data_IF_270619360617
#
_entry.id   IF_270619360617
#
_cell.length_a   1.000
_cell.length_b   1.000
_cell.length_c   1.000
_cell.angle_alpha   90.00
_cell.angle_beta   90.00
_cell.angle_gamma   90.00
#
_symmetry.space_group_name_H-M   'P 1'
#
loop_
_entity.id
_entity.type
_entity.pdbx_description
1 polymer ?
#
# COMPACT_ATOMS: atom_id res chain seq x y z
N UNK A 1 -15.40 -10.24 -12.88
CA UNK A 1 -13.97 -10.60 -12.48
C UNK A 1 -12.96 -11.52 -13.19
N UNK A 2 -11.96 -10.71 -13.97
CA UNK A 2 -11.03 -11.90 -14.80
C UNK A 2 -10.22 -12.75 -14.29
N UNK A 3 -9.63 -13.91 -15.22
CA UNK A 3 -8.92 -14.66 -14.70
C UNK A 3 -7.25 -14.30 -13.44
N UNK A 4 -7.06 -13.17 -14.11
CA UNK A 4 -5.72 -12.69 -13.75
C UNK A 4 -6.69 -11.93 -12.03
N UNK A 5 -7.54 -11.22 -11.62
CA UNK A 5 -7.85 -10.57 -10.55
C UNK A 5 -8.39 -11.67 -9.34
N UNK A 6 -8.93 -13.21 -10.33
CA UNK A 6 -9.61 -13.75 -8.85
C UNK A 6 -7.68 -14.95 -8.78
N UNK A 7 -6.66 -15.15 -9.06
CA UNK A 7 -5.44 -15.79 -9.24
C UNK A 7 -4.81 -14.45 -7.77
N UNK A 8 -4.54 -13.44 -8.32
CA UNK A 8 -4.02 -12.31 -7.50
C UNK A 8 -5.20 -12.56 -6.02
N UNK A 9 -6.21 -12.62 -5.82
CA UNK A 9 -6.70 -12.66 -4.79
C UNK A 9 -6.55 -13.77 -3.75
N UNK A 10 -6.72 -15.14 -5.03
CA UNK A 10 -6.14 -16.61 -4.19
C UNK A 10 -4.90 -16.29 -3.41
N UNK A 11 -3.80 -15.67 -4.38
CA UNK A 11 -2.88 -15.46 -3.93
C UNK A 11 -2.53 -14.69 -2.89
N UNK A 12 -3.25 -13.68 -2.76
CA UNK A 12 -3.07 -13.19 -1.14
C UNK A 12 -3.95 -13.41 -0.16
N UNK A 13 -4.72 -14.67 -0.48
CA UNK A 13 -5.63 -15.30 0.77
C UNK A 13 -4.84 -16.51 1.32
N UNK A 14 -3.63 -16.62 0.04
CA UNK A 14 -2.50 -17.80 0.87
C UNK A 14 -2.06 -17.25 2.63
N UNK A 15 -1.55 -15.83 2.30
CA UNK A 15 -1.07 -15.08 3.33
C UNK A 15 -1.55 -15.46 4.40
N UNK A 16 -3.16 -14.79 4.57
CA UNK A 16 -3.96 -15.17 5.73
C UNK A 16 -4.21 -15.72 6.32
N UNK A 17 -4.29 -17.50 5.11
CA UNK A 17 -4.46 -18.38 5.44
C UNK A 17 -2.84 -19.31 6.33
N UNK A 18 -2.15 -19.21 6.15
CA UNK A 18 -0.80 -19.36 6.53
C UNK A 18 -0.87 -18.82 7.84
N UNK A 19 -0.87 -17.38 7.80
CA UNK A 19 -0.46 -17.07 9.13
C UNK A 19 -1.24 -16.95 9.60
N UNK A 20 -2.18 -17.26 9.76
CA UNK A 20 -3.19 -17.93 10.88
C UNK A 20 -3.15 -19.35 11.36
N UNK A 21 -3.07 -20.05 10.07
CA UNK A 21 -2.80 -21.79 10.92
C UNK A 21 -1.46 -21.07 11.45
N UNK A 22 -0.23 -20.65 11.31
CA UNK A 22 0.74 -20.63 12.20
C UNK A 22 1.12 -19.89 13.34
N UNK A 23 -0.25 -18.98 13.22
CA UNK A 23 -0.55 -18.22 14.58
C UNK A 23 -1.37 -18.97 15.68
N UNK A 24 -2.33 -19.37 15.26
CA UNK A 24 -3.10 -20.42 15.87
C UNK A 24 -2.59 -21.75 16.58
N UNK A 25 -1.56 -22.25 15.69
CA UNK A 25 -0.92 -23.52 16.00
C UNK A 25 0.04 -23.46 17.09
N UNK A 26 0.89 -22.46 17.07
CA UNK A 26 1.95 -22.09 17.63
C UNK A 26 2.08 -21.21 18.93
N UNK A 27 0.55 -20.89 19.00
CA UNK A 27 0.60 -19.62 19.64
C UNK A 27 -0.76 -20.13 20.50
N UNK A 28 -2.19 -20.70 20.28
CA UNK A 28 -3.17 -21.28 20.84
C UNK A 28 -4.34 -19.94 20.53
N UNK A 29 -5.12 -19.96 21.47
CA UNK A 29 -6.26 -18.60 21.27
C UNK A 29 -6.18 -18.29 22.57
N UNK A 30 -5.61 -18.39 23.56
CA UNK A 30 -5.38 -17.84 25.20
C UNK A 30 -4.17 -16.84 24.85
N UNK A 31 -3.71 -15.77 24.16
CA UNK A 31 -2.88 -14.60 24.19
C UNK A 31 -3.49 -13.65 25.04
N UNK A 32 -2.32 -12.98 25.38
CA UNK A 32 -2.55 -11.79 25.60
C UNK A 32 -3.05 -10.69 25.04
N UNK A 33 -3.51 -9.61 25.33
CA UNK A 33 -4.01 -8.86 24.55
C UNK A 33 -3.00 -7.55 23.76
N UNK A 34 -1.98 -7.38 24.27
CA UNK A 34 -0.81 -6.68 23.48
C UNK A 34 -0.91 -8.01 22.23
N UNK A 35 -0.93 -8.88 22.10
CA UNK A 35 -0.77 -10.13 20.97
C UNK A 35 -1.58 -9.30 19.98
N UNK A 36 -2.86 -9.87 20.75
CA UNK A 36 -4.28 -9.33 20.06
C UNK A 36 -3.94 -8.10 19.25
N UNK A 37 -3.34 -7.08 19.49
CA UNK A 37 -3.70 -5.55 19.19
C UNK A 37 -2.19 -5.62 17.85
N UNK A 38 -0.87 -6.15 18.15
CA UNK A 38 -0.46 -6.57 17.35
C UNK A 38 -1.00 -7.72 16.07
N UNK A 39 -2.08 -8.13 16.11
CA UNK A 39 -2.85 -9.20 14.97
C UNK A 39 -3.24 -8.32 14.32
N UNK A 40 -4.23 -7.53 14.88
CA UNK A 40 -5.03 -6.18 14.28
C UNK A 40 -4.60 -5.61 13.53
N UNK A 41 -3.26 -5.05 13.72
CA UNK A 41 -2.45 -4.16 12.86
C UNK A 41 -1.48 -4.27 11.73
N UNK A 42 -1.56 -6.00 12.27
CA UNK A 42 -0.57 -6.38 11.08
C UNK A 42 -1.84 -6.79 9.61
N UNK A 43 -2.52 -7.76 10.27
CA UNK A 43 -3.63 -7.60 9.25
C UNK A 43 -4.27 -6.19 8.69
N UNK A 44 -4.16 -4.97 9.47
CA UNK A 44 -4.45 -3.72 8.59
C UNK A 44 -3.61 -3.38 7.55
N UNK A 45 -2.13 -3.40 7.90
CA UNK A 45 -1.32 -3.33 7.07
C UNK A 45 -0.68 -4.00 5.80
N UNK A 46 -1.92 -5.17 6.08
CA UNK A 46 -1.63 -6.25 4.82
C UNK A 46 -2.96 -5.84 3.73
N UNK A 47 -4.02 -5.60 4.46
CA UNK A 47 -5.42 -5.24 3.87
C UNK A 47 -4.69 -3.51 2.92
N UNK A 48 -3.96 -2.83 3.64
CA UNK A 48 -3.57 -1.37 3.10
C UNK A 48 -2.75 -2.01 1.52
N UNK A 49 -1.79 -3.07 1.80
CA UNK A 49 -1.20 -3.32 0.49
C UNK A 49 -2.21 -3.98 -0.43
N UNK A 50 -2.98 -4.51 -0.16
CA UNK A 50 -3.86 -4.48 -1.00
C UNK A 50 -5.24 -4.05 -1.84
N UNK A 51 -5.05 -3.04 -1.17
CA UNK A 51 -6.07 -1.88 -1.39
C UNK A 51 -5.09 -0.78 -2.04
N UNK A 52 -3.96 -0.75 -1.94
CA UNK A 52 -3.21 0.27 -2.79
C UNK A 52 -3.07 0.23 -4.12
N UNK A 53 -3.24 -0.90 -4.65
CA UNK A 53 -3.24 -0.45 -6.57
C UNK A 53 -5.52 -0.23 -7.10
N UNK A 54 -5.84 -0.29 -5.96
CA UNK A 54 -7.19 0.19 -5.96
C UNK A 54 -7.21 1.85 -5.83
N UNK A 55 -6.44 2.78 -5.30
CA UNK A 55 -6.34 4.47 -4.52
C UNK A 55 -6.17 4.67 -5.63
N UNK A 56 -5.27 4.28 -6.85
CA UNK A 56 -3.99 5.76 -7.47
C UNK A 56 -5.02 6.27 -8.86
N UNK A 57 -4.00 7.01 -9.26
CA UNK A 57 -4.27 8.05 -10.72
C UNK A 57 -4.48 7.12 -11.80
N UNK A 58 -5.16 7.42 -12.99
CA UNK A 58 -4.73 7.28 -14.10
C UNK A 58 -3.83 7.97 -14.63
N UNK A 59 -2.69 7.89 -15.49
CA UNK A 59 -1.61 8.68 -16.42
C UNK A 59 -1.08 7.67 -16.88
N UNK A 60 0.17 8.67 -17.87
CA UNK A 60 1.10 8.08 -18.47
C UNK A 60 1.88 7.42 -18.00
N UNK A 61 2.61 8.17 -16.57
CA UNK A 61 3.60 7.47 -15.28
C UNK A 61 2.50 6.34 -14.43
N UNK A 62 1.74 6.38 -14.59
CA UNK A 62 0.88 5.60 -13.70
C UNK A 62 1.68 4.11 -13.13
N UNK A 63 2.06 4.07 -14.04
CA UNK A 63 3.22 2.31 -13.92
C UNK A 63 4.36 2.45 -12.54
N UNK A 64 4.72 4.01 -12.86
CA UNK A 64 5.97 4.38 -11.35
C UNK A 64 4.85 4.59 -10.10
N UNK A 65 4.43 5.69 -10.41
CA UNK A 65 2.98 6.07 -9.03
C UNK A 65 2.83 4.60 -8.72
N UNK A 66 2.32 3.65 -8.96
CA UNK A 66 1.85 2.60 -8.52
C UNK A 66 2.54 1.73 -7.75
N UNK A 67 4.33 1.84 -8.45
CA UNK A 67 4.66 0.97 -7.92
C UNK A 67 5.36 1.79 -6.65
N UNK A 68 5.69 2.63 -6.49
CA UNK A 68 5.90 4.18 -4.63
C UNK A 68 4.96 3.57 -3.79
N UNK A 69 3.76 3.46 -4.50
CA UNK A 69 2.53 3.63 -3.35
C UNK A 69 2.45 2.11 -3.00
N UNK A 70 2.67 1.39 -3.91
CA UNK A 70 2.78 0.08 -3.29
C UNK A 70 3.96 -0.71 -2.84
N UNK A 71 5.08 0.13 -2.77
CA UNK A 71 6.17 -0.01 -2.35
C UNK A 71 6.21 0.65 -0.53
N UNK A 72 5.58 1.79 -0.04
CA UNK A 72 5.52 2.22 0.81
C UNK A 72 4.67 1.64 1.62
N UNK A 73 3.94 0.84 1.22
CA UNK A 73 2.24 0.29 2.11
C UNK A 73 3.09 -1.33 2.47
N UNK A 74 3.75 -1.99 1.45
CA UNK A 74 4.93 -2.99 1.55
C UNK A 74 5.82 -2.82 2.72
N UNK A 75 6.61 -1.64 2.78
CA UNK A 75 7.29 -1.22 3.88
C UNK A 75 7.00 -1.59 5.06
N UNK A 76 5.74 -0.62 5.06
CA UNK A 76 5.31 -0.59 6.53
C UNK A 76 4.29 -2.00 7.05
N UNK A 77 3.47 -2.79 5.79
CA UNK A 77 3.72 -4.16 6.42
C UNK A 77 4.36 -5.03 6.69
N UNK A 78 5.57 -5.47 6.40
CA UNK A 78 6.74 -5.78 6.63
C UNK A 78 7.46 -5.24 8.04
N UNK A 79 7.26 -4.00 8.48
CA UNK A 79 7.49 -3.08 9.87
C UNK A 79 6.84 -4.07 10.29
N UNK A 80 5.45 -4.10 10.54
CA UNK A 80 4.41 -4.47 11.08
C UNK A 80 4.32 -5.95 11.77
N UNK A 81 5.28 -6.81 9.92
CA UNK A 81 5.55 -8.51 10.30
C UNK A 81 6.20 -8.36 11.53
N UNK A 82 7.12 -7.97 11.44
CA UNK A 82 8.81 -7.80 12.46
C UNK A 82 8.34 -7.49 13.47
N UNK A 83 7.21 -6.46 13.60
CA UNK A 83 7.25 -6.00 14.86
C UNK A 83 6.34 -7.02 16.10
N UNK A 84 5.00 -7.78 15.18
CA UNK A 84 4.51 -7.75 15.94
C UNK A 84 4.93 -9.56 15.84
N UNK A 85 5.96 -10.45 14.49
CA UNK A 85 6.77 -11.58 15.24
C UNK A 85 7.52 -10.77 16.70
N UNK A 86 8.52 -9.82 16.44
CA UNK A 86 9.29 -9.43 18.06
C UNK A 86 8.43 -9.27 19.19
N UNK A 87 6.72 -9.16 19.01
CA UNK A 87 6.19 -8.83 20.24
C UNK A 87 5.88 -10.48 20.97
N UNK A 88 5.32 -11.29 19.86
CA UNK A 88 4.89 -12.89 20.01
C UNK A 88 6.43 -13.87 21.01
N UNK A 89 7.86 -13.43 19.60
CA UNK A 89 8.47 -14.13 20.61
C UNK A 89 9.00 -13.56 21.98
N UNK A 90 8.99 -12.19 21.98
CA UNK A 90 9.28 -11.86 23.78
C UNK A 90 8.61 -12.11 24.63
N UNK A 91 6.85 -12.02 24.40
CA UNK A 91 6.04 -12.84 25.71
C UNK A 91 5.85 -13.96 25.58
N UNK A 92 6.58 -14.90 24.29
CA UNK A 92 6.78 -16.61 24.73
C UNK A 92 7.71 -16.79 25.52
N UNK A 93 8.95 -15.97 25.31
CA UNK A 93 10.62 -16.47 26.28
C UNK A 93 9.88 -15.87 27.36
N UNK A 94 9.74 -14.76 27.60
CA UNK A 94 10.10 -13.98 29.00
C UNK A 94 8.84 -14.56 29.74
N UNK A 95 7.76 -14.79 29.24
CA UNK A 95 6.52 -14.83 29.91
C UNK A 95 5.51 -13.42 30.68
N UNK A 96 6.31 -12.63 30.73
CA UNK A 96 5.70 -10.91 30.72
C UNK A 96 5.14 -10.51 29.70
N UNK A 97 3.83 -9.81 29.72
CA UNK A 97 3.53 -8.92 28.61
C UNK A 97 4.42 -7.63 28.97
N UNK A 98 4.09 -7.05 27.10
CA UNK A 98 5.22 -5.69 27.17
C UNK A 98 4.18 -4.54 27.73
N UNK A 99 3.15 -4.93 27.79
CA UNK A 99 1.39 -3.86 28.12
C UNK A 99 1.15 -3.53 27.30
N UNK A 100 -0.16 -3.73 27.47
CA UNK A 100 -0.97 -3.08 26.77
C UNK A 100 -1.00 -1.70 26.06
N UNK A 101 -0.84 -0.82 26.69
CA UNK A 101 -0.61 0.30 26.51
C UNK A 101 1.07 0.87 25.74
N UNK A 102 1.57 -0.03 25.97
CA UNK A 102 2.97 0.47 25.38
C UNK A 102 3.01 0.16 23.53
N UNK A 103 2.38 -1.10 23.62
CA UNK A 103 2.20 -1.69 22.26
C UNK A 103 1.40 -1.02 21.80
N UNK A 104 0.59 -0.64 22.05
CA UNK A 104 -0.89 0.23 21.24
C UNK A 104 -0.27 1.53 20.78
N UNK A 105 -0.02 1.96 21.96
CA UNK A 105 1.12 3.55 21.39
C UNK A 105 2.06 3.03 20.52
N UNK A 106 3.05 2.28 20.38
CA UNK A 106 3.71 1.95 19.61
C UNK A 106 3.18 2.08 17.81
N UNK A 107 2.67 0.84 18.07
CA UNK A 107 1.27 0.67 16.60
C UNK A 107 0.62 1.73 16.34
N UNK A 108 0.30 2.54 16.76
CA UNK A 108 -0.78 3.94 16.40
C UNK A 108 0.21 4.87 16.10
N UNK A 109 1.23 5.01 16.40
CA UNK A 109 2.41 5.79 15.87
C UNK A 109 2.54 5.47 14.79
N UNK A 110 3.11 4.32 14.62
CA UNK A 110 3.74 3.69 13.48
C UNK A 110 2.44 3.64 11.91
N UNK A 111 0.93 3.69 12.47
CA UNK A 111 0.44 3.42 11.51
C UNK A 111 0.00 5.34 11.50
N UNK A 112 0.07 6.05 12.07
CA UNK A 112 0.16 7.44 11.51
C UNK A 112 1.05 7.94 10.86
N UNK A 113 2.25 7.35 10.76
CA UNK A 113 3.45 8.04 10.08
C UNK A 113 3.42 7.36 8.58
N UNK A 114 2.95 5.93 8.81
CA UNK A 114 2.50 5.34 7.34
C UNK A 114 1.44 6.23 6.61
N UNK A 115 0.39 6.73 7.36
CA UNK A 115 -0.53 7.29 6.42
C UNK A 115 -0.68 8.52 6.11
N UNK A 116 0.20 9.30 6.72
CA UNK A 116 1.06 10.75 6.63
C UNK A 116 1.90 10.56 5.27
N UNK A 117 2.71 9.56 5.27
CA UNK A 117 3.43 9.44 4.08
C UNK A 117 2.52 8.68 3.02
N UNK A 118 1.61 7.85 3.15
CA UNK A 118 0.80 7.28 1.96
C UNK A 118 0.29 8.28 1.50
N UNK A 119 -0.52 9.22 2.52
CA UNK A 119 -1.42 10.34 1.95
C UNK A 119 -0.60 11.30 0.93
N UNK A 120 0.03 11.97 1.65
CA UNK A 120 1.64 12.32 0.96
C UNK A 120 1.95 11.78 -0.79
N UNK A 121 2.42 11.15 -0.76
CA UNK A 121 2.72 10.10 -2.30
C UNK A 121 1.56 10.29 -2.99
N UNK A 122 0.04 10.12 -2.58
CA UNK A 122 -1.00 9.54 -2.96
C UNK A 122 -1.40 11.46 -3.65
N UNK A 123 -1.15 12.00 -3.13
CA UNK A 123 -1.38 13.82 -3.08
C UNK A 123 -0.44 14.33 -4.28
N UNK A 124 1.10 13.95 -4.02
CA UNK A 124 2.07 14.46 -5.22
C UNK A 124 1.86 13.25 -6.72
N UNK A 125 1.01 11.99 -6.54
CA UNK A 125 1.21 11.48 -7.96
C UNK A 125 -0.39 11.89 -8.56
N UNK A 126 -1.28 12.17 -7.63
CA UNK A 126 -2.98 12.69 -8.06
C UNK A 126 -2.30 14.23 -9.06
N UNK A 127 -0.96 15.14 -8.37
CA UNK A 127 -0.64 16.87 -8.86
C UNK A 127 -0.09 16.35 -9.66
N UNK A 128 1.04 15.49 -10.22
CA UNK A 128 1.40 14.93 -11.62
C UNK A 128 0.80 14.66 -12.26
N UNK A 129 0.27 13.44 -12.27
CA UNK A 129 -1.25 13.05 -13.69
C UNK A 129 -1.87 14.00 -14.10
N UNK A 130 -2.10 14.97 -13.22
CA UNK A 130 -2.93 16.19 -14.10
C UNK A 130 -2.29 17.09 -14.73
N UNK A 131 -1.27 17.96 -14.45
CA UNK A 131 0.09 18.20 -14.36
C UNK A 131 -0.05 17.15 -16.37
N UNK A 132 0.36 16.21 -16.29
CA UNK A 132 0.85 15.27 -17.30
C UNK A 132 -0.51 15.07 -18.12
N UNK A 133 -1.81 15.34 -18.08
CA UNK A 133 -3.12 15.19 -18.96
C UNK A 133 -2.80 16.53 -19.70
N UNK A 134 -2.75 17.57 -19.13
CA UNK A 134 -2.81 18.93 -19.69
C UNK A 134 -1.62 19.22 -20.68
N UNK A 135 -0.39 18.76 -19.70
CA UNK A 135 0.61 18.96 -20.50
C UNK A 135 0.34 18.10 -21.88
N UNK A 136 -0.52 17.38 -21.97
CA UNK A 136 -0.27 16.06 -23.33
C UNK A 136 -1.74 17.07 -24.05
N UNK A 137 -2.66 17.44 -23.66
CA UNK A 137 -3.46 18.13 -24.04
C UNK A 137 -3.08 19.50 -24.75
N UNK A 138 -2.21 20.32 -24.52
CA UNK A 138 -1.56 21.44 -25.14
C UNK A 138 -0.44 21.13 -26.29
N UNK A 139 0.51 19.79 -25.56
CA UNK A 139 0.92 19.12 -26.84
C UNK A 139 0.16 18.79 -28.08
N UNK A 140 -1.02 17.93 -28.14
CA UNK A 140 -1.77 17.63 -28.84
C UNK A 140 -2.70 18.84 -29.37
N UNK A 141 -2.75 20.26 -28.86
CA UNK A 141 -3.19 21.75 -29.45
C UNK A 141 -2.10 22.07 -30.29
N UNK A 142 -0.76 21.59 -30.04
CA UNK A 142 0.63 22.53 -30.80
C UNK A 142 0.70 22.14 -32.02
N UNK A 143 0.67 19.78 -32.63
CA UNK A 143 0.84 19.49 -33.16
C UNK A 143 -0.45 19.26 -34.43
N UNK A 144 -1.69 19.52 -33.92
CA UNK A 144 -2.62 19.92 -34.93
C UNK A 144 -2.07 21.53 -35.44
N UNK A 145 -1.85 22.03 -34.69
CA UNK A 145 -2.39 23.55 -35.42
C UNK A 145 -0.46 23.77 -36.34
N UNK A 146 0.09 23.27 -35.50
CA UNK A 146 1.79 22.43 -36.77
C UNK A 146 1.30 21.63 -38.12
N UNK A 147 0.33 20.99 -38.36
CA UNK A 147 -0.30 19.92 -38.83
C UNK A 147 -0.97 21.14 -40.09
N UNK A 148 -1.54 22.08 -40.10
CA UNK A 148 -3.07 22.98 -40.32
C UNK A 148 -1.86 23.93 -41.33
N UNK A 149 -0.38 24.86 -40.31
CA UNK A 149 0.09 25.37 -40.97
C UNK A 149 0.98 24.98 -41.92
N UNK A 150 1.60 23.57 -41.79
CA UNK A 150 2.16 23.01 -43.10
C UNK A 150 1.33 22.96 -44.31
N UNK A 151 0.05 22.45 -43.81
CA UNK A 151 -1.13 22.31 -45.19
C UNK A 151 -1.23 23.85 -46.02
N UNK A 152 -1.47 24.65 -45.02
CA UNK A 152 -1.71 25.81 -45.46
C UNK A 152 -0.67 26.35 -46.70
N UNK A 153 0.78 26.38 -45.89
CA UNK A 153 2.21 26.75 -46.79
C UNK A 153 2.13 25.84 -47.73
N UNK A 154 1.50 24.29 -47.98
CA UNK A 154 2.10 23.63 -49.32
C UNK A 154 0.90 23.54 -50.41
N UNK A 155 0.16 24.93 -50.30
CA UNK A 155 -1.15 24.99 -51.10
C UNK A 155 -0.56 26.50 -51.95
N UNK A 156 0.13 27.13 -51.24
CA UNK A 156 0.48 28.57 -51.91
C UNK A 156 1.97 28.22 -52.76
#
# INVERSE_FOLDING_TARGET
MTKRNRLIIILDSVFVAAFNILFFMNAGSSHDTSIWICYGFLHFAYFMVLLTPVIEANGKNAYLARLTTYAISFLYFLTEFILTVFVVLYESQNGDSLGIKFVISIQTILTAIYLIVLLSNLLANNATSSKEAEHDAQNGFIKTMSSISNLLQNQV
#
